data_IF_714001772712
#
_entry.id   IF_714001772712
#
_cell.length_a   1.000
_cell.length_b   1.000
_cell.length_c   1.000
_cell.angle_alpha   90.00
_cell.angle_beta   90.00
_cell.angle_gamma   90.00
#
_symmetry.space_group_name_H-M   'P 1'
#
loop_
_entity.id
_entity.type
_entity.pdbx_description
1 polymer ?
#
# COMPACT_ATOMS: atom_id res chain seq x y z
N UNK A 1 1.97 -7.45 10.93
CA UNK A 1 1.34 -9.07 10.96
C UNK A 1 0.08 -9.38 10.68
N UNK A 2 0.22 -10.29 9.90
CA UNK A 2 -1.39 -10.92 9.35
C UNK A 2 -1.76 -12.50 9.69
N UNK A 3 -1.06 -12.95 10.16
CA UNK A 3 -1.30 -14.80 10.64
C UNK A 3 -2.29 -14.77 11.10
N UNK A 4 -3.05 -14.35 11.65
CA UNK A 4 -4.51 -14.74 12.69
C UNK A 4 -5.52 -13.35 11.76
N UNK A 5 -5.23 -12.93 10.56
CA UNK A 5 -6.26 -12.32 10.53
C UNK A 5 -7.36 -13.35 9.36
N UNK A 6 -8.39 -12.72 9.36
CA UNK A 6 -9.47 -13.54 8.67
C UNK A 6 -9.57 -13.29 7.43
N UNK A 7 -10.22 -14.25 6.59
CA UNK A 7 -9.89 -14.16 4.90
C UNK A 7 -8.86 -14.90 4.50
N UNK A 8 -8.23 -14.13 2.83
CA UNK A 8 -7.63 -15.14 2.49
C UNK A 8 -5.77 -15.00 3.22
N UNK A 9 -5.10 -15.58 3.46
CA UNK A 9 -3.67 -15.19 4.13
C UNK A 9 -2.79 -14.88 3.36
N UNK A 10 -2.53 -14.72 1.30
CA UNK A 10 -1.76 -13.92 0.77
C UNK A 10 -2.29 -12.55 0.44
N UNK A 11 -3.87 -12.62 0.51
CA UNK A 11 -4.16 -11.58 0.30
C UNK A 11 -3.69 -10.30 1.31
N UNK A 12 -4.35 -10.68 2.44
CA UNK A 12 -3.49 -10.21 3.88
C UNK A 12 -2.38 -9.46 3.92
N UNK A 13 -1.88 -10.82 3.50
CA UNK A 13 -0.09 -10.60 3.26
C UNK A 13 0.56 -9.29 2.75
N UNK A 14 -0.32 -9.51 1.18
CA UNK A 14 -0.16 -8.69 0.28
C UNK A 14 -0.12 -7.23 0.75
N UNK A 15 -1.77 -6.75 1.02
CA UNK A 15 -2.06 -5.46 1.86
C UNK A 15 -1.16 -4.80 2.61
N UNK A 16 -0.62 -5.83 3.56
CA UNK A 16 0.34 -5.20 4.47
C UNK A 16 1.33 -4.89 3.86
N UNK A 17 1.97 -5.72 3.03
CA UNK A 17 3.34 -5.39 2.61
C UNK A 17 2.69 -4.18 2.05
N UNK A 18 1.90 -3.46 0.80
CA UNK A 18 1.34 -2.79 0.45
C UNK A 18 1.78 -1.00 1.38
N UNK A 19 0.81 -1.38 2.58
CA UNK A 19 0.65 -0.40 3.83
C UNK A 19 2.31 -0.48 3.86
N UNK A 20 3.17 -1.21 4.49
CA UNK A 20 4.41 -1.65 4.47
C UNK A 20 5.49 -0.34 3.86
N UNK A 21 5.03 -0.55 2.33
CA UNK A 21 6.27 0.16 1.48
C UNK A 21 5.33 1.56 1.57
N UNK A 22 4.52 2.06 1.31
CA UNK A 22 3.86 3.28 2.19
C UNK A 22 4.06 4.21 3.20
N UNK A 23 4.56 3.51 4.01
CA UNK A 23 5.04 3.93 5.01
C UNK A 23 6.40 4.06 5.00
N UNK A 24 7.00 3.42 4.51
CA UNK A 24 9.12 3.63 3.87
C UNK A 24 8.96 4.65 2.85
N UNK A 25 7.67 4.65 1.86
CA UNK A 25 7.79 5.61 1.27
C UNK A 25 7.45 7.35 1.84
N UNK A 26 6.50 7.55 2.56
CA UNK A 26 6.50 8.59 3.21
C UNK A 26 7.50 9.31 3.89
N UNK A 27 8.99 8.35 4.58
CA UNK A 27 10.07 8.34 5.62
C UNK A 27 11.08 8.74 4.49
N UNK A 28 10.70 8.34 2.95
CA UNK A 28 12.09 9.08 2.24
C UNK A 28 12.27 10.35 2.23
N UNK A 29 13.60 10.54 2.01
CA UNK A 29 14.13 12.11 1.62
C UNK A 29 13.82 12.82 0.68
N UNK A 30 13.57 12.24 -0.30
CA UNK A 30 13.32 12.91 -1.44
C UNK A 30 11.42 13.24 -1.93
N UNK A 31 11.03 12.46 -1.13
CA UNK A 31 9.15 12.12 -1.33
C UNK A 31 8.82 13.17 -0.15
N UNK A 32 9.30 13.32 0.74
CA UNK A 32 9.04 14.26 2.35
C UNK A 32 8.53 15.59 2.14
N UNK A 33 9.34 16.25 1.39
CA UNK A 33 9.13 18.12 1.22
C UNK A 33 7.82 17.74 0.27
N UNK A 34 7.34 17.20 -0.28
CA UNK A 34 6.47 17.10 -1.93
C UNK A 34 5.12 16.56 -1.13
N UNK A 35 4.91 15.79 0.12
CA UNK A 35 4.03 14.88 0.74
C UNK A 35 3.99 15.99 1.39
N UNK A 36 4.64 17.07 2.30
CA UNK A 36 3.86 17.93 3.38
C UNK A 36 3.69 18.95 2.25
N UNK A 37 4.16 19.51 1.32
CA UNK A 37 3.34 20.58 0.45
C UNK A 37 2.34 20.36 -0.46
N UNK A 38 1.79 19.02 0.36
CA UNK A 38 0.36 18.72 -0.56
C UNK A 38 0.39 18.39 -1.91
N UNK A 39 1.76 18.77 -2.54
CA UNK A 39 2.12 18.18 -4.12
C UNK A 39 2.04 16.71 -4.49
N UNK A 40 2.33 16.00 -3.44
CA UNK A 40 1.85 14.36 -3.79
C UNK A 40 1.21 13.84 -2.87
N UNK A 41 -0.03 12.81 -3.49
CA UNK A 41 -0.14 11.98 -2.46
C UNK A 41 0.09 10.62 -3.01
N UNK A 42 0.53 9.65 -1.92
CA UNK A 42 0.66 8.01 -2.23
C UNK A 42 -0.61 7.29 -1.62
N UNK A 43 -0.26 6.59 -2.89
CA UNK A 43 -1.78 5.73 -2.96
C UNK A 43 -1.46 4.24 -2.90
N UNK A 44 -1.77 3.20 -2.22
CA UNK A 44 -1.43 1.49 -2.81
C UNK A 44 -2.53 1.13 -3.06
N UNK A 45 -2.15 0.25 -4.49
CA UNK A 45 -3.24 -0.72 -5.70
C UNK A 45 -2.91 -1.99 -5.28
N UNK A 46 -3.59 -3.07 -5.09
CA UNK A 46 -3.38 -4.19 -5.27
C UNK A 46 -4.14 -4.67 -6.77
N UNK A 47 -3.42 -4.83 -7.66
CA UNK A 47 -3.79 -5.72 -9.28
C UNK A 47 -4.21 -6.79 -8.67
N UNK A 48 -5.56 -7.50 -9.37
CA UNK A 48 -5.77 -9.00 -9.38
C UNK A 48 -5.52 -9.46 -10.44
N UNK A 49 -4.43 -10.58 -10.97
CA UNK A 49 -4.32 -11.05 -12.20
C UNK A 49 -5.49 -11.74 -13.01
N UNK A 50 -6.62 -12.14 -11.75
CA UNK A 50 -7.16 -13.15 -12.79
C UNK A 50 -8.73 -12.30 -13.65
N UNK A 51 -8.97 -10.98 -12.71
CA UNK A 51 -10.20 -10.17 -13.10
C UNK A 51 -9.75 -9.36 -13.58
N UNK A 52 -7.94 -8.94 -13.39
CA UNK A 52 -7.42 -7.49 -14.21
C UNK A 52 -7.92 -6.35 -13.82
N UNK A 53 -8.60 -6.08 -12.19
CA UNK A 53 -8.84 -4.98 -11.71
C UNK A 53 -7.95 -4.64 -10.65
N UNK A 54 -7.80 -3.20 -10.87
CA UNK A 54 -6.94 -2.75 -9.31
C UNK A 54 -7.80 -2.05 -8.35
N UNK A 55 -7.72 -2.81 -6.98
CA UNK A 55 -8.05 -2.11 -6.03
C UNK A 55 -7.70 -1.43 -5.03
N UNK A 56 -8.10 0.09 -4.76
CA UNK A 56 -7.31 1.06 -3.78
C UNK A 56 -7.75 0.30 -2.01
N UNK A 57 -5.96 0.44 -1.94
CA UNK A 57 -5.69 -0.03 -0.89
C UNK A 57 -5.69 1.42 -0.07
N UNK A 58 -7.04 1.63 1.33
CA UNK A 58 -6.53 2.87 1.76
C UNK A 58 -6.31 2.46 3.41
#
# INVERSE_FOLDING_TARGET
>A
KVKYQPGDTVDNAVIANVHYQIQRLKRSPLLSERLQSGKLKIVGGRYDLDTGSVGIIT
#
